data_IF_689240360011
#
_entry.id   IF_689240360011
#
_cell.length_a   1.000
_cell.length_b   1.000
_cell.length_c   1.000
_cell.angle_alpha   90.00
_cell.angle_beta   90.00
_cell.angle_gamma   90.00
#
_symmetry.space_group_name_H-M   'P 1'
#
loop_
_entity.id
_entity.type
_entity.pdbx_description
1 polymer ?
#
# COMPACT_ATOMS: atom_id res chain seq x y z
N UNK A 1 9.01 -14.68 -27.89
CA UNK A 1 7.95 -14.80 -26.43
C UNK A 1 8.68 -15.40 -25.66
N UNK A 2 9.46 -15.18 -24.01
CA UNK A 2 9.43 -15.72 -23.14
C UNK A 2 8.99 -16.64 -22.34
N UNK A 3 8.17 -18.14 -22.87
CA UNK A 3 7.40 -18.51 -22.24
C UNK A 3 7.68 -19.26 -20.78
N UNK A 4 8.75 -19.00 -20.50
CA UNK A 4 9.80 -19.46 -19.37
C UNK A 4 9.34 -18.88 -17.98
N UNK A 5 9.18 -17.64 -18.20
CA UNK A 5 8.88 -16.81 -17.01
C UNK A 5 7.79 -16.78 -16.40
N UNK A 6 7.88 -16.72 -15.10
CA UNK A 6 7.22 -16.81 -14.24
C UNK A 6 6.33 -15.70 -14.23
N UNK A 7 5.01 -15.64 -14.14
CA UNK A 7 3.89 -14.64 -14.36
C UNK A 7 3.39 -14.47 -12.83
N UNK A 8 3.54 -12.72 -12.82
CA UNK A 8 3.10 -11.90 -11.72
C UNK A 8 1.79 -11.35 -12.12
N UNK A 9 0.74 -11.57 -11.04
CA UNK A 9 0.03 -10.13 -11.02
C UNK A 9 0.02 -9.92 -9.42
N UNK A 10 -0.35 -8.22 -10.00
CA UNK A 10 0.49 -7.21 -9.07
C UNK A 10 -0.95 -6.71 -8.63
N UNK A 11 -1.43 -6.39 -7.63
CA UNK A 11 -2.56 -5.81 -6.40
C UNK A 11 -2.21 -4.62 -6.12
N UNK A 12 -2.58 -3.57 -6.58
CA UNK A 12 -2.49 -2.01 -5.52
C UNK A 12 -3.64 -2.92 -4.24
N UNK A 13 -3.31 -1.77 -3.15
CA UNK A 13 -3.93 -2.35 -1.96
C UNK A 13 -4.80 -1.15 -1.84
N UNK A 14 -4.70 0.14 -1.30
CA UNK A 14 -5.91 0.95 -0.58
C UNK A 14 -6.78 1.35 -2.28
N UNK A 15 -8.44 1.28 -2.11
CA UNK A 15 -9.39 1.70 -2.78
C UNK A 15 -9.09 0.72 -3.80
N UNK A 16 -8.12 -0.49 -3.56
CA UNK A 16 -8.29 -1.38 -4.80
C UNK A 16 -8.99 -2.96 -3.58
N UNK A 17 -7.50 -3.69 -3.10
CA UNK A 17 -8.23 -4.83 -2.04
C UNK A 17 -8.38 -4.10 -0.83
N UNK A 18 -8.65 -3.36 -0.32
CA UNK A 18 -9.22 -2.92 0.87
C UNK A 18 -10.11 -1.49 0.77
N UNK A 19 -11.14 -1.63 0.86
CA UNK A 19 -12.08 -0.42 0.44
C UNK A 19 -11.82 1.28 1.58
N UNK A 20 -10.79 2.09 0.71
CA UNK A 20 -10.24 2.93 1.56
C UNK A 20 -9.08 3.13 1.83
N UNK A 21 -8.58 4.12 2.72
CA UNK A 21 -7.37 4.06 2.98
C UNK A 21 -6.84 3.60 4.06
N UNK A 22 -6.27 2.66 4.15
CA UNK A 22 -5.80 1.71 5.36
C UNK A 22 -4.44 2.33 6.03
N UNK A 23 -3.77 3.48 5.73
CA UNK A 23 -2.87 4.65 6.34
C UNK A 23 -3.70 5.44 7.23
N UNK A 24 -4.77 6.23 6.41
CA UNK A 24 -5.37 7.03 7.13
C UNK A 24 -6.49 6.22 8.67
N UNK A 25 -7.00 5.16 7.90
CA UNK A 25 -7.47 3.97 8.97
C UNK A 25 -6.93 3.79 10.31
N UNK A 26 -5.59 3.42 9.97
CA UNK A 26 -4.83 3.04 10.65
C UNK A 26 -4.65 4.17 11.90
N UNK A 27 -4.10 5.29 11.09
CA UNK A 27 -3.99 6.67 11.88
C UNK A 27 -5.03 6.73 12.81
N UNK A 28 -6.21 7.12 12.41
CA UNK A 28 -7.38 7.14 13.54
C UNK A 28 -7.70 5.78 14.22
N UNK A 29 -7.20 4.67 13.92
CA UNK A 29 -6.96 3.79 15.51
C UNK A 29 -5.99 4.01 16.26
N UNK A 30 -4.82 4.27 16.01
CA UNK A 30 -3.85 4.62 16.67
C UNK A 30 -4.11 6.01 17.96
N UNK A 31 -5.11 7.01 16.77
CA UNK A 31 -5.34 7.74 17.96
C UNK A 31 -6.68 7.02 18.97
N UNK A 32 -6.95 6.58 18.54
CA UNK A 32 -8.42 5.58 19.55
C UNK A 32 -7.61 4.95 21.00
N UNK A 33 -5.95 4.52 20.12
CA UNK A 33 -5.57 3.77 21.36
C UNK A 33 -4.68 4.64 21.99
N UNK A 34 -4.08 5.76 21.80
CA UNK A 34 -3.26 6.62 22.10
C UNK A 34 -3.42 7.96 21.94
N UNK A 35 -4.84 8.76 23.03
CA UNK A 35 -5.29 9.66 22.90
C UNK A 35 -4.47 10.88 23.16
N UNK A 36 -3.65 11.08 23.50
CA UNK A 36 -2.81 11.97 23.96
C UNK A 36 -1.34 12.15 22.69
N UNK A 37 -1.51 11.34 21.44
CA UNK A 37 -1.04 11.76 20.14
C UNK A 37 -1.77 12.54 19.35
N UNK A 38 -3.08 12.94 20.00
CA UNK A 38 -3.67 14.04 19.04
C UNK A 38 -3.44 14.90 18.70
N UNK A 39 -2.41 15.96 19.41
CA UNK A 39 -1.84 16.78 18.98
C UNK A 39 -0.66 16.61 17.98
N UNK A 40 -0.11 15.51 17.69
CA UNK A 40 0.10 15.56 16.03
C UNK A 40 -0.81 15.79 14.73
N UNK A 41 -2.51 15.30 14.99
CA UNK A 41 -3.26 16.37 13.79
C UNK A 41 -2.69 17.74 13.41
N UNK A 42 -2.43 18.58 14.38
CA UNK A 42 -2.30 19.71 13.68
C UNK A 42 -1.16 19.97 12.47
N UNK A 43 -0.10 19.00 13.24
CA UNK A 43 1.33 19.10 11.87
C UNK A 43 0.52 18.00 11.32
N UNK A 44 -0.05 17.28 10.87
CA UNK A 44 -0.68 16.72 9.77
C UNK A 44 -1.36 17.21 9.00
N UNK A 45 -2.57 18.13 9.34
CA UNK A 45 -3.68 19.17 9.09
C UNK A 45 -2.53 20.38 8.15
N UNK A 46 -1.51 20.87 8.97
CA UNK A 46 -0.50 21.46 8.38
C UNK A 46 0.38 20.99 7.20
N UNK A 47 1.12 20.00 7.04
CA UNK A 47 1.89 19.05 6.47
C UNK A 47 0.75 18.77 4.88
N UNK A 48 -0.42 18.87 5.17
CA UNK A 48 -1.72 18.16 4.12
C UNK A 48 -1.95 19.75 3.44
N UNK A 49 -2.04 20.95 3.86
CA UNK A 49 -2.20 21.90 3.32
C UNK A 49 -0.88 22.62 2.35
N UNK A 50 0.08 22.57 3.19
CA UNK A 50 1.53 22.62 1.96
C UNK A 50 1.81 21.82 1.03
N UNK A 51 1.23 20.29 1.50
CA UNK A 51 1.17 19.63 0.48
C UNK A 51 0.43 19.85 -1.12
N UNK A 52 -1.13 20.44 -0.60
CA UNK A 52 -1.65 20.71 -1.52
C UNK A 52 -1.65 22.11 -2.31
N UNK A 53 -0.67 22.98 -1.84
CA UNK A 53 0.23 23.88 -2.60
C UNK A 53 1.09 24.25 -3.19
N UNK A 54 1.41 22.88 -3.23
CA UNK A 54 2.44 22.15 -3.83
C UNK A 54 3.96 22.71 -3.34
N UNK A 55 3.86 22.93 -2.30
CA UNK A 55 5.21 23.38 -1.09
C UNK A 55 6.09 21.93 -0.77
N UNK A 56 5.70 21.46 -0.97
CA UNK A 56 6.04 19.76 -0.11
C UNK A 56 5.92 18.66 -1.13
N UNK A 57 6.74 17.71 -1.05
CA UNK A 57 6.47 16.57 -2.35
C UNK A 57 5.58 15.79 -1.70
N UNK A 58 4.82 14.45 -2.06
CA UNK A 58 4.26 13.47 -1.27
C UNK A 58 5.04 12.77 -0.52
N UNK A 59 6.50 12.70 -0.61
CA UNK A 59 6.90 12.17 0.20
C UNK A 59 7.39 12.65 1.60
N UNK A 60 7.36 14.12 1.58
CA UNK A 60 7.69 14.78 2.79
C UNK A 60 6.57 14.73 3.52
N UNK A 61 5.30 15.07 2.44
CA UNK A 61 3.94 14.94 3.20
C UNK A 61 4.09 14.05 3.75
N UNK A 62 4.00 12.35 3.73
CA UNK A 62 4.00 11.08 4.59
C UNK A 62 4.80 11.44 5.47
N UNK A 63 5.88 11.85 4.99
CA UNK A 63 6.95 11.78 6.33
C UNK A 63 6.67 12.77 7.47
N UNK A 64 5.80 13.73 7.09
CA UNK A 64 5.34 14.58 8.38
C UNK A 64 3.66 14.14 8.90
N UNK A 65 3.30 12.96 7.97
CA UNK A 65 2.21 12.53 8.26
C UNK A 65 2.15 11.44 9.17
N UNK A 66 3.18 10.84 9.34
CA UNK A 66 3.37 9.28 10.06
C UNK A 66 4.33 10.08 11.38
N UNK A 67 4.22 11.31 11.87
CA UNK A 67 4.74 11.74 12.91
C UNK A 67 4.28 11.44 14.41
N UNK A 68 2.45 11.26 14.62
CA UNK A 68 2.00 10.60 15.35
C UNK A 68 2.94 9.06 15.54
N UNK A 69 3.99 8.30 15.03
CA UNK A 69 4.43 7.22 15.64
C UNK A 69 5.68 7.65 15.97
N UNK A 70 6.33 8.95 16.73
CA UNK A 70 7.42 9.26 17.42
C UNK A 70 7.00 8.61 18.71
N UNK A 71 8.58 8.32 18.66
CA UNK A 71 9.42 7.54 20.05
C UNK A 71 8.71 6.47 20.18
N UNK A 72 7.70 5.83 19.57
CA UNK A 72 7.40 4.66 19.66
C UNK A 72 8.47 3.47 18.52
N UNK A 73 8.70 2.51 19.00
CA UNK A 73 9.47 1.13 18.92
C UNK A 73 9.18 0.39 17.55
N UNK A 74 9.69 0.04 16.78
CA UNK A 74 9.13 -0.70 15.75
C UNK A 74 8.57 -1.63 15.98
N UNK A 75 8.49 -2.52 17.27
CA UNK A 75 7.94 -3.79 17.78
C UNK A 75 7.18 -3.12 18.55
N UNK A 76 6.60 -1.73 18.98
CA UNK A 76 4.96 -1.45 19.17
C UNK A 76 4.60 -1.15 17.80
N UNK A 77 5.34 -0.26 17.07
CA UNK A 77 4.62 0.05 15.62
C UNK A 77 3.64 -1.41 15.00
N UNK A 78 4.22 -2.80 14.71
CA UNK A 78 4.02 -3.95 14.19
C UNK A 78 3.23 -4.48 14.94
N UNK A 79 3.00 -4.45 16.57
CA UNK A 79 2.32 -4.74 17.39
C UNK A 79 0.64 -4.06 17.25
N UNK A 80 0.72 -2.52 16.86
CA UNK A 80 -0.30 -1.42 16.40
C UNK A 80 -1.17 -2.00 15.43
N UNK A 81 -0.35 -2.56 14.43
CA UNK A 81 -0.39 -2.82 13.06
C UNK A 81 -1.20 -4.69 12.95
N UNK A 82 -0.36 -4.99 13.57
CA UNK A 82 -1.04 -6.67 13.92
C UNK A 82 -3.22 -6.18 14.31
N UNK A 83 -3.06 -5.65 16.08
CA UNK A 83 -4.19 -5.39 16.28
C UNK A 83 -5.14 -4.69 15.48
N UNK A 84 -4.61 -3.38 14.55
CA UNK A 84 -5.72 -2.85 13.49
C UNK A 84 -6.19 -3.72 12.71
N UNK A 85 -5.56 -4.71 11.94
CA UNK A 85 -5.59 -5.69 11.35
C UNK A 85 -6.86 -7.19 12.15
N UNK A 86 -6.85 -7.18 12.85
CA UNK A 86 -7.77 -8.28 13.99
C UNK A 86 -9.10 -7.59 13.31
N UNK A 87 -9.31 -6.20 14.00
CA UNK A 87 -10.17 -5.59 14.07
C UNK A 87 -11.02 -5.25 12.54
N UNK A 88 -9.77 -5.10 11.72
CA UNK A 88 -10.42 -4.31 10.48
C UNK A 88 -10.55 -5.27 9.44
N UNK A 89 -11.68 -5.77 8.69
CA UNK A 89 -12.12 -6.71 7.21
C UNK A 89 -12.22 -5.89 6.51
N UNK A 90 -12.61 -4.69 6.28
CA UNK A 90 -13.10 -3.71 5.54
C UNK A 90 -12.11 -3.58 3.35
N UNK A 91 -12.18 -5.67 3.28
CA UNK A 91 -11.65 -6.04 2.35
C UNK A 91 -13.34 -5.83 1.07
N UNK A 92 -12.32 -5.28 0.04
CA UNK A 92 -13.11 -5.88 -1.12
C UNK A 92 -13.43 -7.22 -1.99
N UNK A 93 -14.50 -7.84 -1.67
CA UNK A 93 -14.71 -9.46 -1.97
C UNK A 93 -14.46 -9.71 -3.37
N UNK A 94 -14.57 -8.70 -4.50
CA UNK A 94 -15.00 -8.85 -5.67
C UNK A 94 -13.21 -9.15 -6.22
N UNK A 95 -12.00 -8.13 -5.76
CA UNK A 95 -10.66 -8.24 -6.20
C UNK A 95 -10.19 -9.46 -5.11
N UNK A 96 -10.42 -9.65 -4.19
CA UNK A 96 -10.16 -10.67 -3.54
C UNK A 96 -10.28 -11.85 -3.94
N UNK A 97 -11.82 -12.43 -5.03
CA UNK A 97 -11.89 -13.38 -5.34
C UNK A 97 -10.67 -13.75 -6.45
N UNK A 98 -10.62 -12.57 -7.38
CA UNK A 98 -9.60 -12.48 -8.45
C UNK A 98 -7.91 -12.88 -7.92
N UNK A 99 -7.79 -12.00 -6.77
CA UNK A 99 -6.51 -12.35 -5.82
C UNK A 99 -6.43 -14.32 -5.75
N UNK A 100 -7.62 -14.59 -5.33
CA UNK A 100 -7.00 -16.19 -4.82
C UNK A 100 -6.94 -16.92 -5.89
N UNK A 101 -8.27 -16.44 -6.92
CA UNK A 101 -8.01 -17.07 -8.45
C UNK A 101 -6.38 -17.42 -9.05
N UNK A 102 -5.55 -16.28 -8.99
CA UNK A 102 -4.77 -16.47 -9.80
C UNK A 102 -3.53 -17.07 -8.56
N UNK A 103 -3.39 -16.97 -7.06
CA UNK A 103 -3.20 -18.25 -6.42
C UNK A 103 -3.14 -19.31 -6.70
N UNK A 104 -4.64 -19.91 -7.06
CA UNK A 104 -5.12 -21.13 -7.65
C UNK A 104 -4.29 -21.80 -8.57
N UNK A 105 -4.15 -20.81 -10.06
CA UNK A 105 -3.70 -20.82 -11.00
C UNK A 105 -2.01 -21.08 -10.71
N UNK A 106 -0.82 -20.67 -9.88
CA UNK A 106 -0.05 -20.54 -9.50
C UNK A 106 0.47 -19.49 -10.33
N UNK A 107 0.18 -18.20 -9.87
CA UNK A 107 0.57 -17.37 -10.80
C UNK A 107 1.15 -16.90 -9.22
N UNK A 108 2.22 -16.10 -9.19
CA UNK A 108 3.28 -15.33 -8.38
C UNK A 108 1.85 -14.14 -8.13
N UNK A 109 1.52 -13.60 -6.53
CA UNK A 109 0.43 -12.49 -6.78
C UNK A 109 1.74 -11.67 -5.56
N UNK A 110 1.74 -10.41 -6.38
CA UNK A 110 2.40 -9.26 -5.51
C UNK A 110 0.97 -8.65 -4.88
N UNK A 111 1.21 -7.53 -3.71
CA UNK A 111 0.68 -6.77 -3.35
C UNK A 111 1.70 -5.49 -3.14
N UNK A 112 1.01 -4.40 -4.17
CA UNK A 112 1.82 -2.80 -4.11
C UNK A 112 1.36 -1.95 -4.17
N UNK A 113 1.58 -1.38 -2.73
CA UNK A 113 0.97 -0.11 -2.15
C UNK A 113 1.61 1.05 -1.63
N UNK A 114 1.14 2.13 -2.24
CA UNK A 114 1.49 3.45 -1.35
C UNK A 114 1.85 3.73 0.11
N UNK A 115 0.78 2.72 0.50
CA UNK A 115 0.81 2.85 2.03
C UNK A 115 2.38 2.19 2.72
N UNK A 116 2.38 2.34 3.86
CA UNK A 116 3.89 1.73 4.81
C UNK A 116 3.82 0.29 4.47
N UNK A 117 4.66 -0.32 4.44
CA UNK A 117 5.34 -1.70 3.91
C UNK A 117 4.82 -2.64 5.66
N UNK A 118 5.01 -1.77 6.25
CA UNK A 118 4.66 -2.51 7.86
C UNK A 118 3.95 -2.54 8.27
N UNK A 119 2.76 -1.30 7.56
CA UNK A 119 1.31 -1.65 7.71
C UNK A 119 0.69 -2.98 6.99
N UNK A 120 0.75 -2.38 6.27
CA UNK A 120 0.08 -3.93 4.91
C UNK A 120 0.43 -5.20 5.01
N UNK A 121 1.57 -5.64 5.46
CA UNK A 121 2.45 -6.96 5.54
C UNK A 121 1.37 -7.45 6.48
N UNK A 122 0.69 -7.25 7.21
CA UNK A 122 -0.24 -8.11 8.23
C UNK A 122 -1.36 -8.55 7.66
N UNK A 123 -2.08 -7.60 6.70
CA UNK A 123 -3.25 -7.74 6.16
C UNK A 123 -2.76 -8.97 4.68
N UNK A 124 -1.37 -8.68 4.26
CA UNK A 124 -1.20 -9.75 3.46
C UNK A 124 -1.23 -10.76 4.27
N UNK A 125 -0.36 -11.42 5.05
CA UNK A 125 -0.82 -12.80 5.83
C UNK A 125 -2.31 -13.34 6.01
N UNK A 126 -3.34 -12.13 6.17
CA UNK A 126 -4.28 -12.52 6.26
C UNK A 126 -4.46 -13.10 4.80
N UNK A 127 -4.34 -12.45 3.74
CA UNK A 127 -5.04 -13.00 2.03
C UNK A 127 -3.79 -14.00 1.97
N UNK A 128 -3.26 -14.63 2.33
CA UNK A 128 -2.37 -15.40 2.24
C UNK A 128 -1.16 -14.81 0.75
N UNK A 129 -0.88 -13.73 0.89
CA UNK A 129 0.00 -12.82 0.30
C UNK A 129 1.53 -13.15 1.00
N UNK A 130 2.53 -13.89 -0.22
CA UNK A 130 4.05 -13.89 0.43
C UNK A 130 4.80 -12.43 -0.06
N UNK A 131 4.04 -11.67 -1.08
CA UNK A 131 5.03 -10.97 -1.68
C UNK A 131 4.48 -9.52 -1.53
N UNK A 132 5.22 -8.30 -1.30
CA UNK A 132 4.69 -6.90 -0.47
C UNK A 132 5.87 -6.15 -1.16
N UNK A 133 5.58 -5.14 -1.96
CA UNK A 133 6.08 -4.24 -2.37
C UNK A 133 5.18 -2.87 -1.49
N UNK A 134 6.07 -1.86 -1.00
CA UNK A 134 5.25 -0.75 -0.36
C UNK A 134 6.30 0.25 -0.02
N UNK A 135 5.45 1.50 0.56
CA UNK A 135 6.49 2.55 1.11
C UNK A 135 7.17 1.84 2.15
N UNK A 136 8.73 2.15 1.95
CA UNK A 136 9.60 1.85 3.28
C UNK A 136 9.61 2.85 4.56
N UNK A 137 9.50 2.60 5.89
CA UNK A 137 10.22 3.47 6.93
C UNK A 137 11.15 3.07 7.08
N UNK A 138 12.05 4.25 7.81
CA UNK A 138 13.54 3.80 8.83
C UNK A 138 13.15 4.41 10.12
N UNK A 139 13.73 4.26 11.09
CA UNK A 139 13.95 4.85 12.07
C UNK A 139 15.09 5.77 11.87
N UNK A 140 14.88 7.32 12.15
CA UNK A 140 15.56 8.13 11.87
C UNK A 140 15.65 8.91 13.43
N UNK A 141 16.35 8.69 14.00
CA UNK A 141 16.77 9.47 15.99
C UNK A 141 15.52 8.90 16.27
N UNK A 142 14.31 9.76 16.89
CA UNK A 142 13.04 9.04 17.63
C UNK A 142 11.88 9.00 16.31
N UNK A 143 12.33 9.51 15.40
CA UNK A 143 11.50 9.37 14.38
C UNK A 143 11.54 8.04 13.68
N UNK A 144 10.32 8.17 12.65
CA UNK A 144 9.98 7.28 11.17
C UNK A 144 10.30 8.47 10.29
N UNK A 145 11.31 8.07 8.99
CA UNK A 145 10.85 8.99 8.02
C UNK A 145 10.73 7.93 6.42
N UNK A 146 9.96 8.26 5.57
CA UNK A 146 9.75 7.92 4.30
C UNK A 146 11.10 7.80 3.62
N UNK A 147 11.39 6.56 2.61
CA UNK A 147 13.03 6.79 2.19
C UNK A 147 12.22 6.84 0.28
N UNK A 148 11.36 5.84 0.53
CA UNK A 148 11.01 5.76 -0.68
C UNK A 148 9.83 5.08 -0.62
N UNK A 149 8.83 5.86 -1.52
CA UNK A 149 7.10 6.37 -1.72
C UNK A 149 6.74 5.30 -3.01
N UNK A 150 6.34 4.49 -2.68
CA UNK A 150 5.83 3.58 -3.47
C UNK A 150 4.50 3.75 -4.57
N UNK A 151 4.67 4.87 -4.91
CA UNK A 151 3.40 5.53 -5.74
C UNK A 151 4.07 5.93 -7.59
N UNK A 152 2.64 6.11 -7.98
CA UNK A 152 2.91 6.05 -9.37
C UNK A 152 3.92 4.98 -10.24
N UNK A 153 4.99 6.07 -10.73
CA UNK A 153 6.36 5.34 -11.53
C UNK A 153 7.39 4.73 -11.00
N UNK A 154 7.39 5.04 -9.67
CA UNK A 154 8.36 4.30 -8.55
C UNK A 154 7.84 2.81 -8.02
N UNK A 155 6.19 2.83 -7.97
CA UNK A 155 5.81 1.75 -8.12
C UNK A 155 5.90 0.89 -8.02
N UNK A 156 6.01 0.93 -10.29
CA UNK A 156 6.45 0.18 -11.10
C UNK A 156 8.09 0.03 -11.30
N UNK A 157 8.67 0.88 -10.46
CA UNK A 157 9.87 0.51 -10.94
C UNK A 157 10.40 -0.52 -9.70
N UNK A 158 9.56 -0.27 -8.48
CA UNK A 158 10.07 -1.27 -7.39
C UNK A 158 9.51 -2.57 -7.48
N UNK A 159 8.63 -2.81 -8.20
CA UNK A 159 7.95 -3.72 -8.87
C UNK A 159 9.48 -4.71 -9.53
N UNK A 160 9.87 -3.94 -10.85
CA UNK A 160 10.53 -4.60 -11.43
C UNK A 160 11.96 -5.13 -11.06
N UNK A 161 12.69 -4.38 -9.85
CA UNK A 161 13.91 -4.80 -9.23
C UNK A 161 13.16 -5.91 -7.82
N UNK A 162 12.25 -5.59 -7.70
CA UNK A 162 12.06 -6.95 -6.74
C UNK A 162 11.81 -8.49 -7.52
N UNK A 163 11.03 -7.78 -8.77
CA UNK A 163 10.56 -9.56 -9.55
C UNK A 163 11.55 -9.23 -11.27
N UNK A 164 12.87 -9.22 -11.05
CA UNK A 164 13.47 -9.40 -12.40
C UNK A 164 13.45 -10.19 -13.52
N UNK A 165 12.80 -10.89 -13.06
CA UNK A 165 12.62 -12.74 -14.01
C UNK A 165 10.96 -12.80 -14.04
N UNK A 166 10.67 -12.26 -13.56
CA UNK A 166 9.00 -12.53 -13.56
C UNK A 166 8.11 -11.56 -14.86
N UNK A 167 7.09 -12.20 -15.37
CA UNK A 167 6.12 -11.21 -16.82
C UNK A 167 5.02 -10.84 -15.32
N UNK A 168 4.88 -9.77 -16.30
CA UNK A 168 3.39 -9.00 -15.29
C UNK A 168 2.49 -9.51 -16.25
N UNK A 169 1.49 -10.23 -15.98
CA UNK A 169 0.55 -11.11 -17.03
C UNK A 169 -0.17 -9.66 -16.34
N UNK A 170 -0.72 -9.69 -14.94
CA UNK A 170 -2.12 -9.13 -14.84
C UNK A 170 -1.62 -7.69 -13.56
N UNK A 171 -2.17 -6.41 -13.64
CA UNK A 171 -2.50 -5.70 -12.93
C UNK A 171 -3.50 -4.88 -12.56
N UNK A 172 -3.92 -4.38 -11.21
CA UNK A 172 -5.25 -4.22 -10.42
C UNK A 172 -5.05 -3.06 -9.63
N UNK A 173 -5.87 -1.58 -10.07
CA UNK A 173 -5.59 -0.77 -8.96
C UNK A 173 -7.08 0.17 -9.46
N UNK A 174 -7.06 1.29 -8.45
CA UNK A 174 -8.25 2.28 -8.65
C UNK A 174 -7.67 3.90 -8.76
N UNK A 175 -6.45 3.60 -9.04
CA UNK A 175 -5.42 5.15 -8.91
C UNK A 175 -4.82 5.12 -9.97
N UNK A 176 -5.03 6.36 -10.76
CA UNK A 176 -4.60 6.90 -12.23
C UNK A 176 -3.18 7.00 -11.63
N UNK A 177 -2.16 7.68 -10.68
CA UNK A 177 -1.10 7.37 -10.29
C UNK A 177 -0.43 5.67 -11.05
N UNK A 178 -1.04 4.80 -11.07
CA UNK A 178 -0.79 3.69 -11.38
C UNK A 178 -0.85 3.05 -13.03
N UNK A 179 -1.31 4.20 -14.11
CA UNK A 179 -1.61 3.79 -15.30
C UNK A 179 -0.27 3.32 -15.82
N UNK A 180 0.92 3.63 -15.46
CA UNK A 180 1.51 2.95 -16.33
C UNK A 180 2.07 1.69 -15.90
N UNK A 181 1.83 1.23 -14.86
CA UNK A 181 1.52 -0.28 -13.60
C UNK A 181 0.98 -1.00 -14.65
N UNK A 182 -0.69 -0.55 -15.14
CA UNK A 182 -1.50 -0.81 -16.01
C UNK A 182 -1.18 -0.97 -17.08
N UNK A 183 -0.60 -0.24 -17.80
CA UNK A 183 -0.50 -0.60 -19.04
C UNK A 183 0.92 -1.04 -19.40
N UNK A 184 1.69 -1.67 -18.81
CA UNK A 184 2.86 -2.02 -18.91
C UNK A 184 2.56 -4.41 -18.62
N UNK A 185 1.22 -4.26 -17.62
CA UNK A 185 0.61 -5.73 -18.18
C UNK A 185 -0.15 -6.02 -19.21
N UNK A 186 0.16 -7.09 -19.14
CA UNK A 186 -0.55 -7.87 -20.70
C UNK A 186 -2.29 -7.62 -20.25
N UNK A 187 -2.80 -7.62 -18.97
CA UNK A 187 -3.98 -6.83 -18.64
C UNK A 187 -3.89 -6.22 -18.14
N UNK A 188 -4.20 -4.65 -18.09
CA UNK A 188 -4.44 -3.88 -16.44
C UNK A 188 -5.83 -4.02 -16.65
N UNK A 189 -6.69 -4.07 -14.92
CA UNK A 189 -7.79 -3.58 -14.36
C UNK A 189 -7.80 -2.59 -13.73
N UNK A 190 -8.96 -1.12 -14.04
CA UNK A 190 -9.48 -0.69 -12.97
C UNK A 190 -10.62 -1.43 -12.22
N UNK A 191 -10.30 -0.64 -10.92
CA UNK A 191 -11.20 -1.33 -9.76
C UNK A 191 -11.84 0.43 -9.62
N UNK A 192 -13.53 0.30 -9.09
CA UNK A 192 -14.27 1.14 -9.74
C UNK A 192 -14.15 1.21 -7.59
N UNK A 193 -14.72 2.61 -7.43
CA UNK A 193 -15.24 2.70 -5.76
C UNK A 193 -16.30 1.65 -5.12
N UNK A 194 -17.32 0.75 -6.39
CA UNK A 194 -18.76 0.07 -6.03
C UNK A 194 -17.81 -0.98 -6.08
N UNK A 195 -16.38 -1.49 -6.49
CA UNK A 195 -15.70 -2.69 -6.02
C UNK A 195 -15.88 -3.70 -7.72
N UNK A 196 -16.58 -2.66 -8.66
CA UNK A 196 -16.53 -3.57 -10.39
C UNK A 196 -14.97 -3.12 -11.01
N UNK A 197 -15.02 -4.05 -11.48
CA UNK A 197 -13.21 -4.71 -12.32
C UNK A 197 -13.56 -4.34 -13.60
N UNK A 198 -12.70 -3.44 -14.26
CA UNK A 198 -12.96 -2.63 -16.18
C UNK A 198 -11.64 -3.15 -16.44
N UNK A 199 -11.38 -3.57 -17.44
CA UNK A 199 -10.05 -3.50 -18.00
C UNK A 199 -9.81 -1.97 -18.31
N UNK A 200 -8.31 -1.32 -18.56
CA UNK A 200 -7.51 -0.38 -18.23
C UNK A 200 -7.70 -0.30 -20.09
#
# INVERSE_FOLDING_TARGET
MDSNKAKLAVFDFDGTLYKGDSFVDFCKFYYLKKPWRLWFFFIQLGAFLFWKLGLISSTQFKSLFIQYLFWDSEMEIKRMCKLFWEKSNNFNETVIERLVFYQKEGYTVLIASASPKLLIENACLKLDVKHVVGTELIPYKRRHIVIKNCRGPEKLIQIKLAFPQHHLAFAYSDNQDDLELLHEADQGYWVLGDGNIKPC
#
